data_IF_037885526247
#
_entry.id   IF_037885526247
#
_cell.length_a   1.000
_cell.length_b   1.000
_cell.length_c   1.000
_cell.angle_alpha   90.00
_cell.angle_beta   90.00
_cell.angle_gamma   90.00
#
_symmetry.space_group_name_H-M   'P 1'
#
loop_
_entity.id
_entity.type
_entity.pdbx_description
1 polymer ?
#
# COMPACT_ATOMS: atom_id res chain seq x y z
N UNK A 1 4.96 -3.51 -11.41
CA UNK A 1 4.45 -2.95 -9.85
C UNK A 1 4.56 -1.94 -9.53
N UNK A 2 3.65 -1.44 -8.87
CA UNK A 2 2.72 -0.21 -8.61
C UNK A 2 2.62 -0.22 -7.19
N UNK A 3 3.59 1.09 -6.83
CA UNK A 3 3.53 1.16 -5.40
C UNK A 3 2.86 2.38 -4.97
N UNK A 4 2.21 2.65 -4.00
CA UNK A 4 0.99 3.52 -3.53
C UNK A 4 1.34 3.98 -2.20
N UNK A 5 1.79 5.10 -2.09
CA UNK A 5 2.20 5.50 -0.62
C UNK A 5 0.76 6.14 0.14
N UNK A 6 0.90 6.14 1.49
CA UNK A 6 -0.38 6.57 2.34
C UNK A 6 -1.30 5.76 1.66
N UNK A 7 -1.33 4.81 1.58
CA UNK A 7 -2.42 3.71 1.02
C UNK A 7 -3.40 3.58 2.15
N UNK A 8 -3.55 3.50 3.22
CA UNK A 8 -4.70 3.55 4.45
C UNK A 8 -5.43 5.01 4.58
N UNK A 9 -5.10 5.89 3.46
CA UNK A 9 -5.91 7.19 3.60
C UNK A 9 -7.11 7.16 2.91
N UNK A 10 -7.93 8.43 2.81
CA UNK A 10 -9.25 8.19 1.70
C UNK A 10 -8.91 8.03 0.43
N UNK A 11 -7.78 8.68 -0.07
CA UNK A 11 -7.82 8.68 -1.31
C UNK A 11 -6.76 7.22 -1.58
N UNK A 12 -6.00 7.36 -1.16
CA UNK A 12 -5.27 5.72 -1.42
C UNK A 12 -5.78 4.84 -1.34
N UNK A 13 -7.01 4.14 -0.39
CA UNK A 13 -8.10 3.17 -0.75
C UNK A 13 -8.91 3.26 -1.73
N UNK A 14 -9.32 4.59 -2.19
CA UNK A 14 -9.91 4.61 -3.88
C UNK A 14 -9.18 4.22 -4.73
N UNK A 15 -8.06 4.70 -4.53
CA UNK A 15 -7.09 4.27 -5.84
C UNK A 15 -6.76 3.08 -5.74
N UNK A 16 -7.04 2.66 -4.84
CA UNK A 16 -6.43 0.95 -4.75
C UNK A 16 -7.48 -0.21 -5.02
N UNK A 17 -8.91 0.07 -4.77
CA UNK A 17 -9.54 -0.59 -5.43
C UNK A 17 -10.32 0.00 -6.67
N UNK A 18 -9.46 1.29 -7.63
CA UNK A 18 -9.76 1.82 -8.64
C UNK A 18 -8.84 0.32 -9.52
N UNK A 19 -7.31 0.24 -8.84
CA UNK A 19 -6.55 -0.23 -9.97
C UNK A 19 -6.27 -2.04 -9.51
N UNK A 20 -7.34 -2.23 -8.40
CA UNK A 20 -7.51 -4.07 -8.49
C UNK A 20 -9.00 -4.55 -9.56
N UNK A 21 -8.97 -3.40 -10.14
CA UNK A 21 -10.32 -3.68 -11.27
C UNK A 21 -9.82 -3.61 -12.30
N UNK A 22 -8.78 -3.62 -12.71
CA UNK A 22 -7.21 -4.10 -13.74
C UNK A 22 -5.90 -4.49 -13.61
N UNK A 23 -5.76 -5.02 -12.52
CA UNK A 23 -4.45 -5.02 -11.81
C UNK A 23 -4.59 -6.26 -10.77
N UNK A 24 -3.47 -7.24 -10.90
CA UNK A 24 -3.55 -8.35 -10.02
C UNK A 24 -3.05 -7.41 -8.80
N UNK A 25 -3.86 -8.08 -7.30
CA UNK A 25 -2.74 -7.43 -6.04
C UNK A 25 -2.12 -7.81 -6.22
N UNK A 26 -1.26 -9.18 -6.36
CA UNK A 26 0.22 -8.96 -6.17
C UNK A 26 0.76 -8.20 -6.85
N UNK A 27 0.92 -7.25 -8.09
CA UNK A 27 1.29 -6.32 -8.58
C UNK A 27 0.99 -4.77 -7.73
N UNK A 28 0.60 -4.76 -6.90
CA UNK A 28 0.57 -3.26 -6.39
C UNK A 28 0.92 -3.29 -4.75
N UNK A 29 1.66 -2.97 -4.26
CA UNK A 29 2.28 -2.55 -2.71
C UNK A 29 1.96 -1.20 -2.05
N UNK A 30 0.88 -1.05 -1.07
CA UNK A 30 0.65 -0.29 -0.30
C UNK A 30 2.14 -0.19 0.78
N UNK A 31 2.58 1.43 0.49
CA UNK A 31 3.12 1.68 1.55
C UNK A 31 2.81 2.35 2.87
N UNK A 32 2.76 2.23 3.74
CA UNK A 32 2.34 2.86 4.94
C UNK A 32 2.99 2.78 6.02
N UNK A 33 2.28 4.07 7.23
CA UNK A 33 3.51 4.04 8.48
C UNK A 33 3.08 2.69 9.57
N UNK A 34 1.68 2.59 9.57
CA UNK A 34 1.39 1.71 10.29
C UNK A 34 0.67 0.47 9.70
N UNK A 35 1.22 -0.79 9.96
CA UNK A 35 0.87 -1.83 9.25
C UNK A 35 -0.41 -2.31 9.85
N UNK A 36 -0.91 -2.25 11.07
CA UNK A 36 -2.11 -2.79 11.69
C UNK A 36 -2.95 -2.00 11.07
N UNK A 37 -3.13 -0.59 10.32
CA UNK A 37 -4.32 -0.01 9.80
C UNK A 37 -4.63 -0.55 8.60
N UNK A 38 -3.59 -1.34 7.75
CA UNK A 38 -3.27 -2.05 6.61
C UNK A 38 -3.91 -3.22 6.44
N UNK A 39 -4.39 -4.06 7.39
CA UNK A 39 -4.59 -5.27 7.74
C UNK A 39 -5.44 -6.03 6.77
N UNK A 40 -7.01 -4.91 6.38
CA UNK A 40 -7.84 -4.74 4.87
C UNK A 40 -6.89 -5.37 3.65
N UNK A 41 -5.62 -4.61 3.19
CA UNK A 41 -5.38 -4.29 2.21
C UNK A 41 -4.43 -5.81 2.05
N UNK A 42 -4.15 -5.99 3.33
CA UNK A 42 -3.00 -7.77 3.67
C UNK A 42 -4.05 -8.55 3.07
N UNK A 43 -5.17 -8.80 3.26
CA UNK A 43 -6.59 -9.75 3.33
C UNK A 43 -6.70 -9.58 1.76
N UNK A 44 -6.98 -8.35 1.26
CA UNK A 44 -6.88 -8.36 -0.47
C UNK A 44 -5.82 -8.71 -1.46
N UNK A 45 -4.89 -9.80 -1.00
CA UNK A 45 -3.48 -10.14 -1.66
C UNK A 45 -2.94 -8.90 -1.70
N UNK A 46 -2.95 -7.49 -1.49
CA UNK A 46 -1.78 -6.76 -1.56
C UNK A 46 -0.53 -6.79 -0.68
N UNK A 47 0.47 -6.08 -1.48
CA UNK A 47 1.83 -6.48 -0.37
C UNK A 47 2.20 -5.11 0.51
N UNK A 48 1.54 -5.54 1.73
CA UNK A 48 2.38 -4.35 2.62
C UNK A 48 3.18 -4.00 3.12
N UNK A 49 4.48 -2.98 2.61
CA UNK A 49 5.58 -2.08 3.30
C UNK A 49 5.56 -1.16 4.13
N UNK A 50 5.86 -1.41 5.53
CA UNK A 50 6.25 -0.11 6.35
C UNK A 50 7.20 0.65 5.97
N UNK A 51 6.85 1.81 6.19
CA UNK A 51 7.74 2.99 5.71
C UNK A 51 6.92 4.24 6.25
N UNK A 52 8.27 5.21 7.20
CA UNK A 52 7.78 6.34 7.19
C UNK A 52 8.62 7.39 6.84
N UNK A 53 8.24 8.75 6.04
CA UNK A 53 7.77 9.78 4.93
C UNK A 53 9.47 10.40 5.87
N UNK A 54 9.66 10.15 6.75
CA UNK A 54 10.80 10.90 7.22
C UNK A 54 11.60 9.86 7.35
N UNK A 55 12.12 9.25 6.66
CA UNK A 55 13.10 7.86 6.58
C UNK A 55 13.07 6.86 5.41
N UNK A 56 14.47 7.96 5.02
CA UNK A 56 14.60 7.58 3.40
C UNK A 56 15.04 6.40 3.28
N UNK A 57 15.82 5.93 4.87
CA UNK A 57 16.23 4.60 4.59
C UNK A 57 15.58 3.29 4.42
N UNK A 58 14.13 3.35 4.83
CA UNK A 58 13.40 2.86 4.34
C UNK A 58 12.47 2.31 3.87
N UNK A 59 12.31 3.13 2.44
CA UNK A 59 11.70 3.33 0.91
C UNK A 59 13.27 2.65 0.24
N UNK A 60 14.43 2.50 0.68
CA UNK A 60 15.07 1.78 -0.25
C UNK A 60 15.36 0.29 0.27
N UNK A 61 14.76 -0.25 1.46
CA UNK A 61 15.19 -2.04 1.26
C UNK A 61 14.25 -2.58 1.15
#
# INVERSE_FOLDING_TARGET
>A
MIAITGATGQLGQHVIESLLKTVPASQIVAIVRNPAKATALSQQGITVRQADYSDEAAFTT
#
